data_IF_619441716326
#
_entry.id   IF_619441716326
#
_cell.length_a   1.000
_cell.length_b   1.000
_cell.length_c   1.000
_cell.angle_alpha   90.00
_cell.angle_beta   90.00
_cell.angle_gamma   90.00
#
_symmetry.space_group_name_H-M   'P 1'
#
loop_
_entity.id
_entity.type
_entity.pdbx_description
1 polymer ?
#
# COMPACT_ATOMS: atom_id res chain seq x y z
N UNK A 1 -1.90 0.51 34.72
CA UNK A 1 -3.03 1.07 33.64
C UNK A 1 -2.35 2.39 33.43
N UNK A 2 -2.25 2.23 32.34
CA UNK A 2 -1.40 3.11 31.39
C UNK A 2 -2.57 3.78 31.02
N UNK A 3 -2.25 5.07 30.55
CA UNK A 3 -3.24 6.02 30.27
C UNK A 3 -3.75 6.14 28.38
N UNK A 4 -4.96 6.10 28.46
CA UNK A 4 -5.34 6.16 27.06
C UNK A 4 -5.00 7.08 25.98
N UNK A 5 -4.45 7.96 25.77
CA UNK A 5 -3.98 9.12 24.93
C UNK A 5 -2.82 8.91 23.84
N UNK A 6 -2.77 7.63 23.50
CA UNK A 6 -1.28 6.99 22.42
C UNK A 6 -2.10 6.32 21.10
N UNK A 7 -3.58 6.66 20.78
CA UNK A 7 -3.89 6.18 19.69
C UNK A 7 -3.79 6.91 18.55
N UNK A 8 -3.07 7.74 18.02
CA UNK A 8 -3.16 8.80 17.25
C UNK A 8 -1.74 8.46 16.25
N UNK A 9 -0.94 7.77 16.93
CA UNK A 9 1.12 7.15 16.50
C UNK A 9 0.64 6.22 15.32
N UNK A 10 0.60 5.82 14.05
CA UNK A 10 0.48 4.85 13.64
C UNK A 10 1.21 3.62 14.37
N UNK A 11 0.92 2.60 14.60
CA UNK A 11 1.31 1.34 15.11
C UNK A 11 1.83 0.75 14.09
N UNK A 12 2.83 -0.06 14.08
CA UNK A 12 3.12 -1.00 13.15
C UNK A 12 2.02 -2.01 13.27
N UNK A 13 0.93 -2.49 12.96
CA UNK A 13 0.12 -3.40 13.00
C UNK A 13 0.43 -4.57 11.89
N UNK A 14 -0.14 -5.73 12.28
CA UNK A 14 0.03 -6.92 11.43
C UNK A 14 -0.39 -6.88 10.07
N UNK A 15 -2.05 -6.21 10.28
CA UNK A 15 -2.58 -5.61 9.18
C UNK A 15 -2.35 -4.79 8.21
N UNK A 16 -1.59 -4.45 8.77
CA UNK A 16 -0.79 -2.81 7.60
C UNK A 16 0.30 -3.88 7.18
N UNK A 17 1.14 -4.86 7.68
CA UNK A 17 2.38 -5.43 7.25
C UNK A 17 1.98 -6.32 5.84
N UNK A 18 0.70 -7.08 6.26
CA UNK A 18 -0.33 -7.86 4.84
C UNK A 18 -0.37 -7.23 4.06
N UNK A 19 -0.99 -6.34 4.29
CA UNK A 19 -1.63 -5.08 2.76
C UNK A 19 -0.15 -4.82 2.32
N UNK A 20 0.75 -4.34 2.72
CA UNK A 20 2.13 -3.89 2.31
C UNK A 20 2.99 -5.26 1.38
N UNK A 21 2.56 -6.46 2.03
CA UNK A 21 3.59 -7.73 1.55
C UNK A 21 2.58 -7.61 0.39
N UNK A 22 1.14 -8.05 0.18
CA UNK A 22 0.34 -8.16 -0.95
C UNK A 22 0.83 -7.14 -1.93
N UNK A 23 0.82 -5.83 -1.87
CA UNK A 23 0.99 -4.77 -2.54
C UNK A 23 2.54 -5.23 -3.31
N UNK A 24 3.46 -5.68 -2.28
CA UNK A 24 5.12 -5.84 -2.78
C UNK A 24 4.78 -6.97 -3.61
N UNK A 25 3.95 -8.16 -3.41
CA UNK A 25 3.76 -9.33 -4.60
C UNK A 25 2.77 -9.05 -5.74
N UNK A 26 2.27 -7.95 -5.56
CA UNK A 26 1.07 -7.31 -6.89
C UNK A 26 2.30 -6.88 -7.78
N UNK A 27 3.04 -5.85 -7.19
CA UNK A 27 4.00 -4.59 -8.04
C UNK A 27 5.43 -5.83 -8.95
N UNK A 28 5.75 -6.76 -7.61
CA UNK A 28 6.71 -7.74 -8.40
C UNK A 28 6.69 -8.75 -9.39
N UNK A 29 5.20 -8.77 -9.04
CA UNK A 29 4.70 -9.78 -10.59
C UNK A 29 4.10 -8.82 -11.46
N UNK A 30 3.61 -7.67 -11.55
CA UNK A 30 3.54 -6.71 -12.43
C UNK A 30 4.92 -6.47 -13.22
N UNK A 31 6.04 -6.26 -12.58
CA UNK A 31 7.10 -5.68 -13.33
C UNK A 31 8.03 -7.42 -13.58
N UNK A 32 8.04 -8.57 -13.15
CA UNK A 32 8.41 -9.52 -13.94
C UNK A 32 7.63 -9.87 -15.18
N UNK A 33 6.31 -9.62 -15.12
CA UNK A 33 5.73 -10.45 -16.33
C UNK A 33 5.47 -9.10 -17.62
N UNK A 34 5.27 -8.08 -17.08
CA UNK A 34 4.91 -7.20 -18.24
C UNK A 34 6.78 -6.91 -18.35
N UNK A 35 7.65 -7.01 -17.47
CA UNK A 35 9.21 -7.11 -18.01
C UNK A 35 10.02 -7.77 -18.84
N UNK A 36 9.38 -8.99 -19.15
CA UNK A 36 9.57 -9.89 -20.06
C UNK A 36 9.24 -9.35 -21.61
N UNK A 37 7.66 -8.68 -21.35
CA UNK A 37 7.21 -7.91 -22.88
C UNK A 37 7.59 -7.17 -23.33
N UNK A 38 8.66 -6.08 -22.59
CA UNK A 38 9.25 -4.88 -23.31
C UNK A 38 9.89 -5.12 -24.69
N UNK A 39 10.49 -6.36 -24.46
CA UNK A 39 11.33 -6.27 -25.93
C UNK A 39 10.38 -6.52 -27.28
N UNK A 40 9.39 -6.63 -27.33
CA UNK A 40 8.36 -6.62 -28.73
C UNK A 40 8.28 -5.03 -28.74
N UNK A 41 8.59 -4.94 -29.76
CA UNK A 41 8.87 -3.45 -30.26
C UNK A 41 6.99 -2.63 -30.72
N UNK A 42 6.28 -2.67 -29.87
CA UNK A 42 5.03 -2.13 -30.08
C UNK A 42 4.30 -2.13 -28.63
N UNK A 43 5.48 -1.98 -27.73
CA UNK A 43 4.65 -2.20 -26.22
C UNK A 43 4.09 -0.57 -25.68
N UNK A 44 2.91 -0.73 -25.17
CA UNK A 44 2.23 0.49 -24.45
C UNK A 44 2.76 1.29 -23.86
N UNK A 45 2.90 2.58 -24.57
CA UNK A 45 3.63 3.95 -23.56
C UNK A 45 3.13 3.94 -22.67
N UNK A 46 1.12 3.59 -21.88
CA UNK A 46 0.74 3.76 -21.04
C UNK A 46 1.00 2.69 -19.75
N UNK A 47 1.75 1.42 -20.17
CA UNK A 47 2.26 0.31 -19.92
C UNK A 47 3.62 0.30 -19.14
N UNK A 48 3.77 1.67 -20.27
CA UNK A 48 5.53 1.37 -19.47
C UNK A 48 5.66 2.45 -18.41
N UNK A 49 4.69 3.76 -18.60
CA UNK A 49 4.50 4.60 -17.42
C UNK A 49 3.98 3.99 -16.27
N UNK A 50 2.94 3.26 -16.10
CA UNK A 50 2.56 2.25 -14.94
C UNK A 50 3.83 1.48 -14.24
N UNK A 51 4.51 0.97 -15.01
CA UNK A 51 5.74 0.22 -14.72
C UNK A 51 6.77 0.80 -14.07
N UNK A 52 7.28 2.29 -14.54
CA UNK A 52 7.60 3.00 -14.21
C UNK A 52 7.31 3.25 -12.43
N UNK A 53 5.90 3.72 -12.45
CA UNK A 53 5.75 4.29 -11.21
C UNK A 53 5.78 2.63 -10.53
N UNK A 54 5.56 1.92 -10.78
CA UNK A 54 6.13 0.78 -9.51
C UNK A 54 7.10 0.43 -9.32
N UNK A 55 8.15 0.33 -10.74
CA UNK A 55 9.76 0.27 -10.22
C UNK A 55 10.13 1.59 -8.88
N UNK A 56 9.79 2.84 -9.32
CA UNK A 56 10.18 3.71 -8.48
C UNK A 56 9.26 3.36 -6.91
N UNK A 57 8.21 2.85 -6.96
CA UNK A 57 7.66 2.53 -5.19
C UNK A 57 8.15 1.11 -4.66
N UNK A 58 8.72 0.37 -5.31
CA UNK A 58 9.76 -0.80 -4.62
C UNK A 58 10.63 -0.72 -3.44
N UNK A 59 11.34 0.08 -4.10
CA UNK A 59 12.56 0.61 -2.72
C UNK A 59 11.84 1.09 -1.83
N UNK A 60 10.91 1.99 -2.21
CA UNK A 60 9.80 1.98 -0.38
C UNK A 60 9.56 1.48 0.14
N UNK A 61 8.69 0.24 -0.93
CA UNK A 61 8.25 -0.32 -0.12
C UNK A 61 9.45 -1.51 0.55
N UNK A 62 10.69 -1.43 -0.10
CA UNK A 62 11.34 -2.76 0.88
C UNK A 62 11.72 -2.25 2.29
N UNK A 63 12.13 -0.57 2.07
CA UNK A 63 12.47 0.02 3.14
C UNK A 63 11.37 0.26 4.31
N UNK A 64 10.25 0.54 4.35
CA UNK A 64 9.32 -0.52 5.03
C UNK A 64 9.14 -1.55 5.60
N UNK A 65 9.71 -2.48 4.49
CA UNK A 65 9.61 -4.12 5.11
C UNK A 65 10.86 -3.81 6.33
N UNK A 66 11.79 -3.69 5.92
CA UNK A 66 13.11 -3.50 6.62
C UNK A 66 13.15 -3.12 8.00
N UNK A 67 12.07 -1.83 8.00
CA UNK A 67 12.23 -1.17 9.35
C UNK A 67 10.81 -1.95 10.19
N UNK A 68 9.93 -2.47 9.53
CA UNK A 68 9.11 -3.26 10.41
C UNK A 68 9.67 -4.84 11.00
N UNK A 69 10.63 -5.17 10.38
CA UNK A 69 11.01 -6.67 10.75
C UNK A 69 12.03 -5.69 11.37
N UNK A 70 13.03 -4.74 11.66
CA UNK A 70 13.94 -4.52 12.56
C UNK A 70 12.91 -3.88 13.88
N UNK A 71 11.84 -3.26 14.12
CA UNK A 71 11.39 -3.31 15.22
C UNK A 71 10.42 -4.51 15.54
N UNK A 72 10.12 -4.69 15.04
CA UNK A 72 9.77 -6.49 15.39
C UNK A 72 10.23 -7.26 16.04
N UNK A 73 11.93 -7.62 15.69
CA UNK A 73 12.57 -8.47 15.82
C UNK A 73 13.67 -7.84 16.61
N UNK A 74 13.50 -6.45 17.54
CA UNK A 74 15.04 -5.69 18.54
C UNK A 74 14.07 -4.63 19.25
N UNK A 75 12.77 -5.30 19.95
CA UNK A 75 11.75 -4.58 20.45
C UNK A 75 12.27 -4.42 21.93
N UNK A 76 13.58 -4.26 22.33
CA UNK A 76 13.73 -4.30 23.65
C UNK A 76 15.06 -2.74 23.85
N UNK A 77 15.44 -2.77 21.99
CA UNK A 77 16.56 -2.02 21.74
C UNK A 77 16.25 -0.43 21.23
N UNK A 78 14.82 -0.34 21.12
CA UNK A 78 14.35 1.10 20.45
C UNK A 78 13.90 1.73 21.20
N UNK A 79 14.46 2.75 21.72
CA UNK A 79 13.98 4.04 22.18
C UNK A 79 12.51 4.73 22.12
N UNK A 80 11.59 5.21 22.64
CA UNK A 80 10.48 5.53 22.44
C UNK A 80 10.65 6.79 21.53
N UNK A 81 12.13 7.37 21.30
CA UNK A 81 12.12 8.24 20.40
C UNK A 81 12.52 7.96 19.00
N UNK A 82 13.24 6.95 18.92
CA UNK A 82 13.71 6.43 17.68
C UNK A 82 12.60 5.61 17.37
N UNK A 83 11.77 5.05 17.74
CA UNK A 83 10.61 4.63 17.04
C UNK A 83 9.38 5.56 16.79
N UNK A 84 9.58 6.49 17.10
CA UNK A 84 8.81 7.94 16.73
C UNK A 84 9.01 8.37 15.60
N UNK A 85 10.41 8.56 14.96
CA UNK A 85 11.38 8.54 13.59
C UNK A 85 11.19 7.53 12.89
N UNK A 86 11.44 6.33 13.22
CA UNK A 86 11.28 5.19 12.00
C UNK A 86 9.55 5.56 12.23
N UNK A 87 8.49 5.43 12.84
CA UNK A 87 7.20 5.20 12.33
C UNK A 87 6.52 6.51 11.31
N UNK A 88 7.08 7.94 11.57
CA UNK A 88 7.53 8.80 10.56
C UNK A 88 7.74 8.65 9.07
N UNK A 89 8.59 7.82 9.24
CA UNK A 89 9.70 7.51 7.60
C UNK A 89 9.00 6.41 6.86
N UNK A 90 8.16 5.13 8.07
CA UNK A 90 7.41 4.25 7.74
C UNK A 90 6.08 4.35 7.08
N UNK A 91 5.41 5.63 7.65
CA UNK A 91 4.03 6.31 7.51
C UNK A 91 4.39 7.34 5.65
N UNK A 92 5.22 7.69 5.79
CA UNK A 92 5.57 7.96 4.68
C UNK A 92 6.19 6.90 3.00
N UNK A 93 6.83 6.26 3.69
CA UNK A 93 6.78 4.74 2.74
C UNK A 93 5.44 3.77 2.55
N UNK A 94 4.61 3.82 3.75
CA UNK A 94 3.19 3.40 2.83
C UNK A 94 2.75 4.64 2.19
N UNK A 95 2.82 5.77 2.73
CA UNK A 95 2.13 6.29 1.47
C UNK A 95 2.63 6.16 -0.39
N UNK A 96 3.66 6.32 -0.11
CA UNK A 96 4.34 5.89 -1.21
C UNK A 96 4.03 4.50 -2.09
N UNK A 97 3.88 3.35 -1.32
CA UNK A 97 3.35 2.65 -2.02
C UNK A 97 2.29 2.06 -2.32
N UNK A 98 1.17 2.88 -1.17
CA UNK A 98 -0.19 2.70 -1.63
C UNK A 98 -0.08 3.53 -3.10
N UNK A 99 0.33 4.67 -3.46
CA UNK A 99 0.33 5.42 -4.66
C UNK A 99 0.48 4.56 -5.84
N UNK A 100 1.53 3.79 -5.94
CA UNK A 100 2.23 2.59 -6.81
C UNK A 100 0.66 1.70 -7.17
N UNK A 101 -0.37 1.68 -6.65
CA UNK A 101 -1.69 1.15 -6.95
C UNK A 101 -1.77 1.68 -8.34
N UNK A 102 -1.79 2.87 -8.48
CA UNK A 102 -1.86 3.86 -9.82
C UNK A 102 -1.53 3.41 -10.66
N UNK A 103 -0.18 2.60 -11.00
CA UNK A 103 0.66 2.08 -11.72
C UNK A 103 -0.01 0.74 -12.43
N UNK A 104 -0.45 0.04 -11.85
CA UNK A 104 -1.18 -0.89 -11.36
C UNK A 104 -2.35 -0.68 -12.23
N UNK A 105 -3.43 -0.12 -11.36
CA UNK A 105 -4.53 0.39 -12.34
C UNK A 105 -4.05 0.79 -13.81
N UNK A 106 -3.30 1.75 -14.12
CA UNK A 106 -2.70 2.01 -15.74
C UNK A 106 -2.31 1.18 -16.63
N UNK A 107 -1.91 -0.22 -16.28
CA UNK A 107 -1.57 -1.34 -16.39
C UNK A 107 -2.90 -2.28 -16.98
N UNK A 108 -3.46 -2.12 -15.84
CA UNK A 108 -5.21 -3.27 -16.01
C UNK A 108 -5.72 -2.44 -16.90
N UNK A 109 -6.23 -0.73 -16.50
CA UNK A 109 -6.99 -0.10 -18.04
C UNK A 109 -6.30 -0.35 -19.48
N UNK A 110 -5.23 -0.01 -19.85
CA UNK A 110 -4.66 -0.51 -20.87
C UNK A 110 -4.76 -1.97 -21.52
N UNK A 111 -4.76 -2.86 -20.45
CA UNK A 111 -4.66 -4.43 -21.11
C UNK A 111 -5.97 -4.69 -21.58
N UNK A 112 -7.29 -4.10 -21.14
CA UNK A 112 -8.56 -4.79 -21.02
C UNK A 112 -10.03 -3.39 -20.73
N UNK A 113 -10.19 -2.88 -21.46
CA UNK A 113 -10.88 -2.07 -20.53
C UNK A 113 -12.40 -2.44 -19.61
N UNK A 114 -12.71 -3.38 -19.62
CA UNK A 114 -13.64 -4.16 -18.93
C UNK A 114 -12.86 -4.70 -17.37
N UNK A 115 -11.73 -5.11 -17.86
CA UNK A 115 -10.71 -5.38 -16.70
C UNK A 115 -10.20 -4.18 -15.66
N UNK A 116 -10.02 -3.11 -16.51
CA UNK A 116 -9.71 -1.88 -15.65
C UNK A 116 -11.04 -1.62 -14.92
N UNK A 117 -12.05 -1.66 -15.50
CA UNK A 117 -13.37 -0.70 -15.40
C UNK A 117 -14.16 -1.79 -14.13
N UNK A 118 -13.67 -3.01 -14.22
CA UNK A 118 -14.85 -4.29 -13.17
C UNK A 118 -13.39 -3.54 -11.29
N UNK A 119 -11.86 -3.56 -11.52
CA UNK A 119 -11.24 -3.07 -10.52
C UNK A 119 -11.80 -1.53 -9.99
N UNK A 120 -11.55 -0.49 -10.77
CA UNK A 120 -12.31 0.70 -10.71
C UNK A 120 -13.96 0.33 -9.27
N UNK A 121 -14.87 -0.42 -10.54
CA UNK A 121 -15.86 -0.65 -9.75
C UNK A 121 -16.04 -1.15 -8.27
N UNK A 122 -15.33 -2.21 -7.99
CA UNK A 122 -14.79 -2.75 -7.22
C UNK A 122 -14.06 -2.06 -6.17
N UNK A 123 -13.48 -0.89 -6.03
CA UNK A 123 -12.75 -0.54 -5.34
C UNK A 123 -13.43 0.96 -4.51
N UNK A 124 -14.58 1.25 -5.75
CA UNK A 124 -15.68 2.15 -5.55
C UNK A 124 -16.83 1.59 -4.42
N UNK A 125 -16.73 0.52 -4.53
CA UNK A 125 -17.70 -0.17 -3.90
C UNK A 125 -17.84 -0.62 -2.60
N UNK A 126 -16.00 -0.98 -2.84
CA UNK A 126 -15.46 -1.09 -1.64
C UNK A 126 -15.42 0.29 -0.41
N UNK A 127 -15.30 1.43 -1.28
CA UNK A 127 -14.51 2.60 -0.41
C UNK A 127 -16.09 2.74 -0.31
N UNK A 128 -17.93 3.00 -0.55
CA UNK A 128 -18.92 3.19 -0.43
C UNK A 128 -19.13 1.78 1.27
N UNK A 129 -18.43 0.52 1.59
CA UNK A 129 -18.76 -0.56 2.37
C UNK A 129 -18.14 0.25 3.96
N UNK A 130 -16.38 0.84 3.72
CA UNK A 130 -15.99 1.55 4.54
C UNK A 130 -16.77 2.83 5.17
N UNK A 131 -17.38 3.67 3.90
CA UNK A 131 -17.95 4.90 4.61
C UNK A 131 -19.37 4.75 5.48
N UNK A 132 -20.26 3.26 4.92
CA UNK A 132 -21.40 3.06 5.71
C UNK A 132 -20.96 2.54 6.66
N UNK A 133 -19.97 1.63 7.10
CA UNK A 133 -19.79 0.95 8.15
C UNK A 133 -19.58 2.19 9.37
N UNK A 134 -18.74 3.21 8.76
CA UNK A 134 -18.18 4.35 9.84
C UNK A 134 -19.32 4.96 10.36
N UNK A 135 -20.19 5.42 9.46
CA UNK A 135 -21.35 6.28 9.60
C UNK A 135 -22.34 5.10 10.50
N UNK A 136 -22.80 3.85 10.18
CA UNK A 136 -22.77 3.20 11.54
C UNK A 136 -22.47 2.76 12.90
N UNK A 137 -21.16 2.61 12.84
CA UNK A 137 -20.20 2.51 14.68
C UNK A 137 -21.05 3.98 14.57
N UNK A 138 -20.63 5.18 14.16
CA UNK A 138 -20.89 6.45 14.66
C UNK A 138 -22.06 6.78 15.25
N UNK A 139 -23.35 6.23 14.39
CA UNK A 139 -24.50 6.05 14.69
C UNK A 139 -24.68 5.09 16.48
N UNK A 140 -24.04 4.02 16.14
CA UNK A 140 -24.38 3.04 17.57
C UNK A 140 -23.53 4.17 18.93
N UNK A 141 -22.25 5.07 18.73
CA UNK A 141 -21.93 5.43 19.64
C UNK A 141 -22.54 6.32 20.08
N UNK A 142 -23.57 7.52 19.81
CA UNK A 142 -25.01 8.11 20.04
C UNK A 142 -26.27 7.77 20.45
N UNK A 143 -26.58 6.27 20.64
CA UNK A 143 -27.33 5.70 21.61
C UNK A 143 -27.00 5.53 23.04
#
# INVERSE_FOLDING_TARGET
MVPADASGEAQFTDSQWTIMAAIIGMNTGYLLFHGLSLEDSGYPILKVAGLTIIAIALPFQGIYFMIHTFVQEHPNRIMASEFKVLNKISGFCQLVSYLSLSGGFLILYNTHHVIGASFAASAFVALLLVRTAMANAAALERL
#
